data_IF_448686213277
#
_entry.id   IF_448686213277
#
_cell.length_a   1.000
_cell.length_b   1.000
_cell.length_c   1.000
_cell.angle_alpha   90.00
_cell.angle_beta   90.00
_cell.angle_gamma   90.00
#
_symmetry.space_group_name_H-M   'P 1'
#
loop_
_entity.id
_entity.type
_entity.pdbx_description
1 polymer ?
#
# COMPACT_ATOMS: atom_id res chain seq x y z
N UNK A 1 -14.44 -42.79 2.55
CA UNK A 1 -13.76 -43.50 3.03
C UNK A 1 -12.50 -43.74 2.22
N UNK A 2 -11.27 -43.25 2.41
CA UNK A 2 -9.61 -43.85 1.84
C UNK A 2 -9.26 -44.61 2.51
N UNK A 3 -8.72 -45.74 1.67
CA UNK A 3 -7.62 -46.97 2.05
C UNK A 3 -6.45 -46.19 1.53
N UNK A 4 -5.62 -45.04 2.25
CA UNK A 4 -4.25 -45.01 2.05
C UNK A 4 -3.73 -46.50 2.62
N UNK A 5 -2.68 -46.98 2.08
CA UNK A 5 -1.91 -48.02 2.50
C UNK A 5 -0.74 -47.54 3.50
N UNK A 6 -0.15 -47.98 4.66
CA UNK A 6 -0.14 -47.28 5.95
C UNK A 6 1.68 -48.01 6.03
N UNK A 7 1.68 -49.04 4.98
CA UNK A 7 2.71 -50.14 5.45
C UNK A 7 4.26 -49.94 5.69
N UNK A 8 4.76 -48.32 5.17
CA UNK A 8 5.97 -48.38 5.33
C UNK A 8 6.58 -47.31 5.71
N UNK A 9 7.04 -46.97 7.23
CA UNK A 9 7.53 -45.93 8.28
C UNK A 9 8.24 -45.02 7.61
N UNK A 10 8.83 -45.07 6.58
CA UNK A 10 10.04 -44.18 6.23
C UNK A 10 9.05 -43.08 4.80
N UNK A 11 7.95 -43.47 4.42
CA UNK A 11 7.16 -42.61 3.22
C UNK A 11 6.37 -42.32 4.37
N UNK A 12 5.71 -42.65 5.36
CA UNK A 12 4.90 -42.03 6.18
C UNK A 12 5.38 -40.54 6.77
N UNK A 13 6.78 -40.74 7.29
CA UNK A 13 7.83 -40.16 8.09
C UNK A 13 7.75 -38.60 6.63
N UNK A 14 8.29 -39.32 5.53
CA UNK A 14 8.47 -38.40 4.35
C UNK A 14 6.98 -37.63 3.90
N UNK A 15 5.76 -38.28 4.32
CA UNK A 15 4.65 -37.70 3.65
C UNK A 15 4.05 -36.60 4.94
N UNK A 16 4.60 -36.93 6.52
CA UNK A 16 4.12 -35.78 7.56
C UNK A 16 5.40 -34.94 7.12
N UNK A 17 6.49 -34.70 7.22
CA UNK A 17 7.16 -33.51 6.24
C UNK A 17 6.60 -32.77 5.20
N UNK A 18 5.50 -32.81 4.76
CA UNK A 18 4.96 -32.14 3.29
C UNK A 18 3.74 -31.46 3.97
N UNK A 19 3.82 -30.22 3.57
CA UNK A 19 2.85 -29.16 3.75
C UNK A 19 1.27 -30.01 3.01
N UNK A 20 0.20 -29.72 4.29
CA UNK A 20 -0.84 -30.41 3.79
C UNK A 20 -1.84 -29.81 2.33
N UNK A 21 -1.28 -28.89 2.44
CA UNK A 21 -2.05 -28.42 1.24
C UNK A 21 -1.11 -29.14 -0.13
N UNK A 22 0.08 -29.39 -0.19
CA UNK A 22 1.36 -29.83 -1.01
C UNK A 22 0.54 -31.54 -1.50
N UNK A 23 0.26 -31.80 0.38
CA UNK A 23 -0.32 -33.05 -0.21
C UNK A 23 -1.51 -33.33 -0.61
N UNK A 24 -2.27 -33.20 -0.62
CA UNK A 24 -3.69 -32.66 -0.83
C UNK A 24 -3.61 -32.65 -2.16
N UNK A 25 -2.88 -31.83 -2.93
CA UNK A 25 -2.82 -31.42 -4.53
C UNK A 25 -1.91 -32.55 -5.22
N UNK A 26 -1.14 -33.42 -4.29
CA UNK A 26 -0.66 -35.00 -4.97
C UNK A 26 -1.73 -35.90 -4.83
N UNK A 27 -2.22 -36.11 -3.82
CA UNK A 27 -3.20 -37.09 -3.98
C UNK A 27 -4.12 -36.69 -4.73
N UNK A 28 -4.95 -35.70 -4.99
CA UNK A 28 -5.88 -35.38 -6.02
C UNK A 28 -4.93 -35.27 -7.72
N UNK A 29 -4.37 -34.87 -7.67
CA UNK A 29 -3.16 -35.18 -9.17
C UNK A 29 -3.28 -36.53 -9.92
N UNK A 30 -2.79 -37.51 -8.64
CA UNK A 30 -2.76 -39.37 -8.68
C UNK A 30 -3.72 -39.30 -9.29
N UNK A 31 -5.24 -38.79 -8.86
CA UNK A 31 -6.58 -39.45 -9.24
C UNK A 31 -7.13 -38.84 -10.59
N UNK A 32 -6.57 -37.79 -10.49
CA UNK A 32 -7.02 -37.17 -12.27
C UNK A 32 -6.22 -37.95 -12.97
N UNK A 33 -5.33 -38.32 -12.76
CA UNK A 33 -4.46 -38.76 -14.00
C UNK A 33 -4.88 -40.78 -13.86
N UNK A 34 -5.64 -40.78 -13.12
CA UNK A 34 -6.16 -42.22 -13.42
C UNK A 34 -5.58 -43.61 -12.22
N UNK A 35 -4.84 -42.69 -11.03
CA UNK A 35 -4.38 -43.84 -10.48
C UNK A 35 -5.47 -44.33 -9.26
N UNK A 36 -5.83 -45.17 -9.31
CA UNK A 36 -6.56 -45.78 -8.33
C UNK A 36 -6.66 -46.54 -6.93
N UNK A 37 -5.67 -46.63 -6.87
CA UNK A 37 -4.50 -47.10 -5.31
C UNK A 37 -3.46 -46.05 -4.91
N UNK A 38 -3.57 -45.30 -4.02
CA UNK A 38 -2.71 -44.44 -3.70
C UNK A 38 -1.70 -45.28 -2.55
N UNK A 39 -0.88 -45.07 -2.55
CA UNK A 39 0.07 -45.46 -1.52
C UNK A 39 0.98 -44.25 -0.87
N UNK A 40 1.85 -44.44 0.08
CA UNK A 40 2.55 -43.46 0.56
C UNK A 40 3.87 -43.11 0.05
N UNK A 41 3.92 -44.30 -0.56
CA UNK A 41 5.29 -44.33 -1.91
C UNK A 41 4.96 -43.28 -3.16
N UNK A 42 3.61 -43.96 -3.21
CA UNK A 42 3.20 -42.70 -4.48
C UNK A 42 3.23 -41.37 -4.35
N UNK A 43 2.46 -40.94 -2.96
CA UNK A 43 2.77 -39.60 -2.54
C UNK A 43 3.88 -38.70 -2.48
N UNK A 44 5.04 -39.73 -1.65
CA UNK A 44 6.16 -39.01 -0.80
C UNK A 44 7.39 -39.09 -2.43
N UNK A 45 7.36 -40.27 -3.10
CA UNK A 45 8.13 -40.13 -4.60
C UNK A 45 7.48 -39.14 -5.61
N UNK A 46 6.19 -38.31 -5.36
CA UNK A 46 4.99 -38.02 -6.32
C UNK A 46 6.36 -37.37 -7.46
N UNK A 47 7.44 -35.95 -7.09
CA UNK A 47 8.40 -35.63 -7.54
C UNK A 47 8.78 -36.10 -9.08
N UNK A 48 9.54 -36.90 -8.65
CA UNK A 48 10.55 -38.26 -9.06
C UNK A 48 9.11 -39.06 -10.25
N UNK A 49 8.23 -39.57 -9.98
CA UNK A 49 7.23 -40.06 -11.00
C UNK A 49 6.68 -38.89 -12.09
N UNK A 50 6.73 -38.14 -11.25
CA UNK A 50 6.43 -36.72 -12.59
C UNK A 50 7.59 -36.67 -13.69
N UNK A 51 8.75 -36.76 -12.99
CA UNK A 51 9.75 -36.97 -14.11
C UNK A 51 10.04 -38.42 -15.11
N UNK A 52 9.58 -39.41 -14.75
CA UNK A 52 9.38 -40.51 -15.47
C UNK A 52 8.76 -40.28 -16.98
N UNK A 53 9.04 -41.28 -17.98
CA UNK A 53 8.14 -41.31 -19.11
C UNK A 53 6.77 -41.71 -18.60
N UNK A 54 5.40 -41.96 -19.57
CA UNK A 54 4.10 -42.09 -19.18
C UNK A 54 4.13 -43.33 -19.17
N UNK A 55 4.83 -43.89 -19.99
CA UNK A 55 5.09 -46.00 -20.01
C UNK A 55 5.32 -46.10 -18.66
N UNK A 56 6.36 -45.79 -18.22
CA UNK A 56 6.86 -45.66 -16.36
C UNK A 56 5.91 -45.29 -15.67
N UNK A 57 5.36 -44.14 -15.44
CA UNK A 57 4.35 -43.88 -14.96
C UNK A 57 3.00 -44.65 -14.52
N UNK A 58 2.72 -45.13 -15.56
CA UNK A 58 1.44 -45.74 -16.07
C UNK A 58 1.89 -47.37 -15.42
N UNK A 59 2.83 -47.95 -14.97
CA UNK A 59 3.30 -49.25 -14.61
C UNK A 59 3.61 -49.32 -12.99
N UNK A 60 3.93 -47.90 -12.46
CA UNK A 60 4.07 -48.02 -11.22
C UNK A 60 3.06 -47.47 -10.41
N UNK A 61 1.84 -46.47 -11.16
CA UNK A 61 0.35 -46.38 -10.47
C UNK A 61 -0.35 -47.51 -10.67
N UNK A 62 -0.40 -48.87 -11.48
CA UNK A 62 -0.79 -49.51 -11.94
C UNK A 62 -2.56 -48.89 -12.82
N UNK A 63 -1.70 -48.11 -13.42
CA UNK A 63 -2.82 -47.56 -14.66
C UNK A 63 -2.53 -48.45 -16.21
N UNK A 64 -3.73 -48.71 -16.96
CA UNK A 64 -4.00 -49.28 -17.80
C UNK A 64 -3.42 -48.78 -18.71
N UNK A 65 -2.70 -49.52 -19.50
CA UNK A 65 -1.70 -48.65 -20.83
C UNK A 65 -2.07 -48.16 -21.54
N UNK A 66 -3.69 -48.56 -22.27
CA UNK A 66 -4.59 -48.28 -23.29
C UNK A 66 -5.36 -46.68 -22.92
N UNK A 67 -5.35 -46.61 -21.12
CA UNK A 67 -6.30 -45.40 -20.82
C UNK A 67 -5.00 -44.21 -20.81
N UNK A 68 -5.59 -43.15 -21.60
CA UNK A 68 -5.18 -42.22 -21.71
C UNK A 68 -5.35 -40.96 -20.65
N UNK A 69 -4.02 -40.30 -19.89
CA UNK A 69 -4.33 -39.68 -19.14
C UNK A 69 -4.96 -38.15 -19.04
N UNK A 70 -4.13 -37.71 -20.39
CA UNK A 70 -5.02 -36.60 -20.70
C UNK A 70 -6.68 -36.44 -20.21
N UNK A 71 -7.15 -37.26 -21.06
CA UNK A 71 -8.77 -38.02 -21.52
C UNK A 71 -9.31 -37.63 -19.89
N UNK A 72 -8.38 -38.45 -18.78
CA UNK A 72 -8.59 -38.76 -17.57
C UNK A 72 -8.62 -37.09 -16.85
N UNK A 73 -7.81 -36.80 -16.74
CA UNK A 73 -7.78 -35.25 -16.59
C UNK A 73 -8.65 -34.26 -16.56
N UNK A 74 -9.30 -34.21 -18.01
CA UNK A 74 -10.03 -32.89 -18.57
C UNK A 74 -11.73 -33.93 -17.83
N UNK A 75 -11.68 -35.04 -18.17
CA UNK A 75 -12.61 -35.93 -17.26
C UNK A 75 -13.16 -35.41 -15.98
N UNK A 76 -12.14 -35.68 -15.07
CA UNK A 76 -11.94 -35.11 -13.61
C UNK A 76 -13.00 -33.77 -13.13
N UNK A 77 -12.88 -32.81 -14.85
CA UNK A 77 -12.92 -31.69 -14.20
C UNK A 77 -14.57 -31.07 -14.64
N UNK A 78 -15.26 -32.38 -15.35
CA UNK A 78 -16.37 -32.54 -16.48
C UNK A 78 -16.24 -31.80 -17.80
N UNK A 79 -15.12 -31.71 -18.08
CA UNK A 79 -14.99 -31.21 -19.87
C UNK A 79 -14.59 -32.63 -20.70
N UNK A 80 -15.12 -32.27 -21.95
CA UNK A 80 -14.65 -33.40 -23.28
C UNK A 80 -13.05 -33.43 -23.54
N UNK A 81 -12.90 -34.39 -23.80
CA UNK A 81 -11.48 -34.65 -24.15
C UNK A 81 -11.77 -34.40 -25.81
N UNK A 82 -10.67 -33.25 -25.99
CA UNK A 82 -10.96 -32.66 -27.39
C UNK A 82 -9.72 -33.59 -28.15
N UNK A 83 -10.11 -34.32 -29.62
CA UNK A 83 -9.93 -34.69 -30.44
C UNK A 83 -8.54 -34.31 -30.92
N UNK A 84 -8.43 -32.88 -31.18
CA UNK A 84 -7.22 -32.08 -31.34
C UNK A 84 -6.36 -31.94 -30.56
N UNK A 85 -6.31 -32.41 -28.96
CA UNK A 85 -5.40 -32.35 -28.41
C UNK A 85 -4.27 -33.93 -28.28
N UNK A 86 -3.35 -33.11 -29.33
CA UNK A 86 -2.27 -34.10 -29.72
C UNK A 86 -1.44 -34.65 -28.64
N UNK A 87 -1.26 -35.77 -28.47
CA UNK A 87 0.12 -35.67 -27.38
C UNK A 87 0.71 -37.50 -27.99
N UNK A 88 2.13 -36.64 -28.22
CA UNK A 88 2.91 -37.73 -28.75
C UNK A 88 3.41 -38.29 -26.84
N UNK A 89 1.78 -39.49 -26.76
CA UNK A 89 2.44 -40.29 -25.30
C UNK A 89 4.10 -40.86 -25.20
N UNK A 90 4.92 -41.41 -26.06
CA UNK A 90 5.39 -42.40 -26.66
C UNK A 90 7.13 -42.06 -25.88
N UNK A 91 7.18 -40.54 -25.95
CA UNK A 91 8.61 -40.51 -25.35
C UNK A 91 8.31 -39.53 -24.81
N UNK A 92 7.24 -38.88 -24.38
CA UNK A 92 7.10 -37.21 -23.13
C UNK A 92 7.34 -37.42 -21.81
N UNK A 93 7.81 -36.78 -21.05
CA UNK A 93 7.65 -37.18 -19.34
C UNK A 93 6.19 -36.80 -18.78
N UNK A 94 6.16 -37.16 -17.62
CA UNK A 94 4.79 -36.56 -17.27
C UNK A 94 4.23 -35.98 -16.47
N UNK A 95 5.76 -34.65 -16.36
CA UNK A 95 5.84 -33.38 -16.24
C UNK A 95 5.15 -32.74 -16.92
N UNK A 96 6.00 -33.02 -18.13
CA UNK A 96 5.63 -32.41 -19.97
C UNK A 96 4.33 -32.57 -19.97
N UNK A 97 3.53 -33.54 -19.80
CA UNK A 97 2.12 -34.10 -20.01
C UNK A 97 1.61 -33.09 -19.29
N UNK A 98 1.62 -33.08 -18.21
CA UNK A 98 1.19 -31.88 -16.99
C UNK A 98 0.91 -30.30 -17.34
N UNK A 99 2.33 -29.65 -17.91
CA UNK A 99 2.00 -28.76 -18.31
C UNK A 99 1.81 -28.33 -19.76
N UNK A 100 1.78 -29.38 -20.63
CA UNK A 100 0.42 -29.36 -22.21
C UNK A 100 -0.81 -29.50 -21.41
N UNK A 101 -1.24 -30.31 -20.70
CA UNK A 101 -2.47 -30.25 -20.43
C UNK A 101 -3.05 -28.93 -20.21
N UNK A 102 -2.36 -28.39 -18.87
CA UNK A 102 -2.64 -27.32 -18.04
C UNK A 102 -2.32 -26.23 -18.82
N UNK A 103 -1.45 -26.02 -19.89
CA UNK A 103 -1.56 -24.47 -20.91
C UNK A 103 -2.88 -24.65 -21.70
N UNK A 104 -3.58 -25.88 -22.62
CA UNK A 104 -4.49 -26.39 -22.93
C UNK A 104 -5.75 -25.75 -22.45
N UNK A 105 -5.69 -26.17 -20.93
CA UNK A 105 -6.70 -25.99 -19.63
C UNK A 105 -7.08 -24.54 -19.98
N UNK A 106 -6.04 -23.78 -20.02
CA UNK A 106 -5.51 -21.81 -19.75
C UNK A 106 -6.36 -21.85 -20.50
N UNK A 107 -5.29 -21.85 -22.12
CA UNK A 107 -6.10 -20.95 -23.18
C UNK A 107 -7.22 -21.44 -23.76
N UNK A 108 -7.98 -22.85 -23.89
CA UNK A 108 -8.71 -23.09 -24.79
C UNK A 108 -10.18 -22.83 -23.21
N UNK A 109 -9.77 -23.57 -22.52
CA UNK A 109 -11.20 -23.65 -21.37
C UNK A 109 -10.99 -22.35 -21.07
N UNK A 110 -10.34 -21.50 -20.29
CA UNK A 110 -10.52 -20.64 -19.17
C UNK A 110 -10.04 -19.48 -20.41
N UNK A 111 -9.40 -19.36 -20.97
CA UNK A 111 -9.24 -18.38 -22.68
C UNK A 111 -8.22 -17.36 -21.91
N UNK A 112 -6.93 -17.82 -21.69
CA UNK A 112 -5.82 -17.14 -20.61
C UNK A 112 -5.05 -17.01 -21.26
N UNK A 113 -4.15 -16.07 -21.26
CA UNK A 113 -3.03 -16.11 -22.17
C UNK A 113 -2.00 -16.77 -20.98
N UNK A 114 -1.02 -17.44 -21.91
CA UNK A 114 0.19 -17.96 -20.93
C UNK A 114 1.51 -17.12 -21.26
N UNK A 115 1.43 -16.25 -20.53
CA UNK A 115 2.56 -15.42 -20.81
C UNK A 115 3.80 -15.88 -19.25
N UNK A 116 4.74 -16.70 -19.78
CA UNK A 116 5.73 -16.76 -18.61
C UNK A 116 5.56 -17.62 -17.57
N UNK A 117 6.11 -18.89 -17.82
CA UNK A 117 6.30 -20.12 -16.76
C UNK A 117 6.91 -20.16 -15.58
N UNK A 118 6.20 -19.50 -14.43
CA UNK A 118 6.99 -20.07 -13.21
C UNK A 118 6.24 -19.86 -12.37
N UNK A 119 6.37 -21.69 -12.76
CA UNK A 119 5.44 -22.51 -11.27
C UNK A 119 6.32 -23.53 -10.89
N UNK A 120 6.81 -23.38 -10.02
CA UNK A 120 7.44 -24.69 -8.92
C UNK A 120 6.63 -25.59 -8.86
N UNK A 121 5.32 -25.56 -8.71
CA UNK A 121 4.87 -26.81 -7.62
C UNK A 121 3.00 -27.15 -8.97
N UNK A 122 3.09 -28.62 -8.97
CA UNK A 122 1.99 -29.15 -9.30
C UNK A 122 0.73 -29.06 -8.61
N UNK A 123 -0.49 -29.08 -9.31
CA UNK A 123 -1.27 -28.39 -8.75
C UNK A 123 -2.46 -28.82 -9.20
N UNK A 124 -3.86 -29.63 -8.55
CA UNK A 124 -5.19 -30.47 -9.64
C UNK A 124 -5.83 -29.22 -10.23
N UNK A 125 -6.26 -30.11 -11.11
CA UNK A 125 -6.97 -29.55 -12.30
C UNK A 125 -8.65 -29.30 -11.50
N UNK A 126 -9.17 -30.04 -10.35
CA UNK A 126 -10.54 -30.01 -9.66
C UNK A 126 -10.06 -28.47 -8.72
N UNK A 127 -8.93 -28.18 -8.45
CA UNK A 127 -8.81 -27.30 -7.28
C UNK A 127 -9.21 -26.27 -8.37
N UNK A 128 -8.13 -26.19 -9.33
CA UNK A 128 -7.64 -24.86 -10.44
C UNK A 128 -9.25 -24.42 -11.33
N UNK A 129 -10.01 -25.71 -11.41
CA UNK A 129 -10.98 -25.49 -11.98
C UNK A 129 -12.26 -24.80 -11.07
N UNK A 130 -12.68 -25.14 -9.57
CA UNK A 130 -13.38 -24.69 -8.74
C UNK A 130 -13.24 -22.99 -8.50
N UNK A 131 -11.77 -23.24 -8.42
CA UNK A 131 -11.52 -21.30 -8.31
C UNK A 131 -11.87 -20.63 -9.31
N UNK A 132 -11.00 -20.83 -10.94
CA UNK A 132 -11.72 -20.44 -11.94
C UNK A 132 -13.32 -19.75 -11.93
N UNK A 133 -14.53 -21.56 -11.70
CA UNK A 133 -15.36 -21.23 -11.23
C UNK A 133 -16.00 -20.01 -10.48
N UNK A 134 -15.78 -20.49 -8.96
CA UNK A 134 -15.49 -18.64 -7.91
C UNK A 134 -15.25 -17.55 -8.35
N UNK A 135 -14.24 -17.62 -9.24
CA UNK A 135 -13.78 -16.21 -9.62
C UNK A 135 -15.03 -15.52 -11.02
N UNK A 136 -15.37 -16.68 -11.52
CA UNK A 136 -16.32 -16.29 -12.79
C UNK A 136 -17.76 -16.14 -12.95
N UNK A 137 -18.31 -16.58 -11.84
CA UNK A 137 -19.51 -16.71 -11.13
C UNK A 137 -20.02 -16.01 -9.62
N UNK A 138 -19.34 -16.55 -9.09
CA UNK A 138 -19.04 -15.59 -7.75
C UNK A 138 -18.62 -14.10 -7.48
N UNK A 139 -17.53 -13.89 -8.26
CA UNK A 139 -17.30 -12.49 -8.27
C UNK A 139 -17.73 -12.25 -9.70
N UNK A 140 -17.63 -12.54 -10.41
CA UNK A 140 -17.80 -12.36 -12.17
C UNK A 140 -16.72 -11.03 -12.56
N UNK A 141 -15.85 -11.67 -12.28
CA UNK A 141 -14.20 -11.10 -12.91
C UNK A 141 -14.46 -11.56 -14.55
N UNK A 142 -13.76 -10.48 -15.12
CA UNK A 142 -13.90 -10.73 -16.78
C UNK A 142 -12.56 -11.63 -16.85
N UNK A 143 -12.36 -12.11 -18.48
CA UNK A 143 -11.52 -13.03 -18.25
C UNK A 143 -10.36 -12.26 -18.85
N UNK A 144 -10.19 -10.78 -19.21
CA UNK A 144 -9.01 -9.82 -19.10
C UNK A 144 -8.48 -9.40 -18.04
N UNK A 145 -9.41 -9.70 -16.41
CA UNK A 145 -8.84 -9.25 -15.57
C UNK A 145 -8.24 -10.39 -14.62
N UNK A 146 -8.92 -11.62 -14.93
CA UNK A 146 -7.81 -12.98 -14.73
C UNK A 146 -6.61 -13.04 -15.64
N UNK A 147 -6.46 -12.42 -16.44
CA UNK A 147 -5.21 -12.45 -17.61
C UNK A 147 -4.08 -11.41 -16.96
N UNK A 148 -4.81 -10.17 -16.33
CA UNK A 148 -3.69 -8.94 -15.24
C UNK A 148 -3.53 -9.46 -13.96
N UNK A 149 -4.21 -10.31 -13.54
CA UNK A 149 -4.16 -11.17 -12.19
C UNK A 149 -4.05 -12.29 -12.34
N UNK A 150 -3.17 -13.51 -13.00
CA UNK A 150 -3.19 -14.21 -13.12
C UNK A 150 -2.37 -15.35 -11.52
N UNK A 151 -1.67 -14.52 -11.01
CA UNK A 151 -1.82 -14.97 -9.51
C UNK A 151 -2.91 -15.64 -8.72
N UNK A 152 -4.24 -15.07 -8.58
CA UNK A 152 -5.36 -15.77 -8.35
C UNK A 152 -5.66 -17.10 -8.56
N UNK A 153 -5.49 -17.83 -9.92
CA UNK A 153 -5.51 -19.09 -10.05
C UNK A 153 -4.40 -19.82 -9.10
N UNK A 154 -3.46 -19.28 -8.56
CA UNK A 154 -2.22 -19.51 -7.61
C UNK A 154 -3.11 -19.75 -6.35
N UNK A 155 -3.80 -19.19 -6.06
CA UNK A 155 -4.15 -19.34 -3.97
C UNK A 155 -5.19 -20.23 -4.26
N UNK A 156 -5.11 -20.58 -2.67
CA UNK A 156 -6.04 -21.52 -1.85
C UNK A 156 -7.33 -21.53 -1.86
N UNK A 157 -7.92 -22.68 -2.39
CA UNK A 157 -9.14 -22.72 -2.47
C UNK A 157 -9.72 -22.37 -1.14
N UNK A 158 -9.25 -22.84 -0.26
CA UNK A 158 -10.31 -22.77 1.02
C UNK A 158 -9.80 -21.82 2.22
N UNK A 159 -8.94 -20.89 1.76
CA UNK A 159 -8.56 -19.63 2.20
C UNK A 159 -9.63 -18.76 1.36
N UNK A 160 -9.70 -18.67 -0.49
CA UNK A 160 -10.55 -17.93 -1.15
C UNK A 160 -11.99 -17.74 -0.77
N UNK A 161 -12.64 -19.18 -0.44
CA UNK A 161 -13.93 -19.34 -0.37
C UNK A 161 -13.91 -18.86 1.65
N UNK A 162 -13.49 -19.57 2.11
CA UNK A 162 -13.64 -18.72 3.57
C UNK A 162 -13.39 -17.28 3.27
N UNK A 163 -13.10 -16.73 2.65
CA UNK A 163 -12.46 -15.35 2.73
C UNK A 163 -13.61 -14.40 2.12
N UNK A 164 -14.52 -14.89 1.22
CA UNK A 164 -15.29 -14.91 -0.04
C UNK A 164 -16.62 -14.57 1.36
N UNK A 165 -16.91 -16.25 1.93
CA UNK A 165 -17.95 -15.87 2.66
C UNK A 165 -17.94 -15.07 3.92
N UNK A 166 -16.93 -14.51 4.45
CA UNK A 166 -16.58 -14.10 5.60
C UNK A 166 -17.20 -12.27 5.12
N UNK A 167 -16.26 -11.91 4.20
CA UNK A 167 -15.90 -10.45 3.58
C UNK A 167 -17.15 -10.25 3.05
N UNK A 168 -18.74 -11.04 2.44
CA UNK A 168 -19.68 -10.88 2.12
C UNK A 168 -20.60 -9.79 2.58
N UNK A 169 -20.39 -9.91 3.69
CA UNK A 169 -21.36 -8.77 4.70
C UNK A 169 -20.64 -7.50 5.20
N UNK A 170 -19.58 -7.20 4.66
CA UNK A 170 -18.48 -6.14 4.63
C UNK A 170 -19.47 -5.18 3.56
N UNK A 171 -19.32 -3.57 4.17
CA UNK A 171 -19.45 -2.65 2.99
C UNK A 171 -18.01 -1.47 3.39
N UNK A 172 -17.55 -0.97 2.35
CA UNK A 172 -16.99 0.02 2.97
C UNK A 172 -17.31 0.73 1.42
N UNK A 173 -17.33 2.06 2.30
CA UNK A 173 -17.68 3.79 1.42
C UNK A 173 -19.33 3.04 0.80
N UNK A 174 -20.19 2.40 1.25
CA UNK A 174 -21.52 1.60 0.70
C UNK A 174 -21.19 0.87 -1.08
N UNK A 175 -19.97 0.54 -0.67
CA UNK A 175 -19.44 -0.34 -1.83
C UNK A 175 -19.83 -1.61 -1.34
N UNK A 176 -19.55 -2.68 -2.63
CA UNK A 176 -20.42 -4.32 -1.88
C UNK A 176 -18.76 -4.81 -2.05
N UNK A 177 -18.30 -5.66 -1.03
CA UNK A 177 -17.49 -6.53 -0.88
C UNK A 177 -16.67 -7.16 -1.97
N UNK A 178 -17.57 -7.60 -3.12
CA UNK A 178 -17.08 -7.77 -4.21
C UNK A 178 -16.16 -6.82 -5.48
N UNK A 179 -16.91 -5.81 -5.07
CA UNK A 179 -16.22 -4.53 -5.70
C UNK A 179 -15.23 -4.29 -5.01
N UNK A 180 -14.92 -3.89 -4.03
CA UNK A 180 -13.74 -4.22 -2.80
C UNK A 180 -12.47 -5.08 -3.65
N UNK A 181 -13.02 -6.01 -3.94
CA UNK A 181 -11.94 -7.50 -4.18
C UNK A 181 -11.71 -7.20 -5.76
N UNK A 182 -12.53 -6.74 -6.84
CA UNK A 182 -11.98 -6.26 -8.21
C UNK A 182 -10.93 -5.41 -7.81
N UNK A 183 -11.14 -4.16 -7.00
CA UNK A 183 -10.34 -3.28 -6.80
C UNK A 183 -9.18 -3.62 -5.97
N UNK A 184 -8.58 -4.48 -5.29
CA UNK A 184 -7.34 -5.17 -5.14
C UNK A 184 -8.18 -6.65 -4.87
N UNK A 185 -7.53 -7.71 -5.89
CA UNK A 185 -7.44 -8.82 -5.97
C UNK A 185 -6.50 -9.41 -4.64
N UNK A 186 -5.72 -8.79 -4.70
CA UNK A 186 -4.61 -9.40 -3.55
C UNK A 186 -4.74 -9.94 -2.03
N UNK A 187 -6.22 -9.05 -1.73
CA UNK A 187 -6.67 -9.33 -0.49
C UNK A 187 -7.13 -10.66 -0.46
N UNK A 188 -7.35 -11.83 -1.20
CA UNK A 188 -7.75 -12.77 -1.48
C UNK A 188 -6.80 -13.67 -0.82
N UNK A 189 -5.52 -13.37 -0.77
CA UNK A 189 -4.35 -14.28 -0.07
C UNK A 189 -4.34 -14.05 1.35
N UNK A 190 -5.11 -12.93 1.99
CA UNK A 190 -4.96 -12.78 3.04
C UNK A 190 -6.06 -13.33 4.05
N UNK A 191 -5.66 -13.25 5.60
CA UNK A 191 -6.69 -13.70 6.30
C UNK A 191 -7.88 -12.54 6.28
N UNK A 192 -9.06 -13.43 6.26
CA UNK A 192 -10.37 -12.68 6.58
C UNK A 192 -10.42 -12.28 7.85
N UNK A 193 -10.32 -12.19 8.65
CA UNK A 193 -10.64 -12.10 10.00
C UNK A 193 -9.66 -10.68 10.43
N UNK A 194 -8.50 -10.70 9.75
CA UNK A 194 -7.27 -9.93 10.12
C UNK A 194 -7.50 -8.75 8.85
N UNK A 195 -8.23 -8.96 7.84
CA UNK A 195 -8.87 -7.83 7.44
C UNK A 195 -10.29 -7.31 7.83
N UNK A 196 -11.09 -8.01 8.62
CA UNK A 196 -12.15 -7.29 9.59
C UNK A 196 -11.82 -7.11 10.58
N UNK A 197 -11.11 -7.01 11.42
CA UNK A 197 -10.29 -6.55 12.25
C UNK A 197 -9.69 -5.43 12.24
N UNK A 198 -9.00 -5.16 10.91
CA UNK A 198 -8.53 -4.14 10.12
C UNK A 198 -9.13 -2.95 10.50
N UNK A 199 -10.20 -3.07 9.35
CA UNK A 199 -11.28 -2.01 9.65
C UNK A 199 -11.90 -1.81 10.54
N UNK A 200 -12.30 -2.64 11.71
CA UNK A 200 -12.65 -1.77 13.00
C UNK A 200 -11.67 -1.27 13.83
N UNK A 201 -10.25 -1.37 13.53
CA UNK A 201 -9.07 -0.68 13.84
C UNK A 201 -9.43 0.64 13.38
N UNK A 202 -9.23 0.77 11.73
CA UNK A 202 -9.13 2.07 11.02
C UNK A 202 -10.58 2.55 11.73
N UNK A 203 -11.43 2.64 11.98
CA UNK A 203 -12.83 3.00 12.55
C UNK A 203 -12.49 3.67 13.96
N UNK A 204 -12.02 2.92 14.95
CA UNK A 204 -11.38 3.03 16.19
C UNK A 204 -10.61 4.72 16.10
N UNK A 205 -9.48 4.85 15.08
CA UNK A 205 -8.67 5.54 14.74
C UNK A 205 -9.39 6.72 14.08
N UNK A 206 -10.61 6.74 13.73
CA UNK A 206 -10.90 7.76 12.58
C UNK A 206 -10.49 7.92 11.44
N UNK A 207 -10.34 6.50 10.75
CA UNK A 207 -9.93 6.71 9.79
C UNK A 207 -11.21 6.32 9.11
N UNK A 208 -11.98 7.41 8.29
CA UNK A 208 -13.20 7.16 7.67
C UNK A 208 -12.89 6.08 6.08
N UNK A 209 -14.60 5.20 5.90
CA UNK A 209 -14.65 4.64 4.89
C UNK A 209 -13.90 5.09 3.43
N UNK A 210 -14.40 6.17 3.07
CA UNK A 210 -13.65 7.00 2.14
C UNK A 210 -12.19 6.63 1.99
N UNK A 211 -11.31 7.00 3.08
CA UNK A 211 -10.07 6.84 2.93
C UNK A 211 -9.83 6.03 2.63
N UNK A 212 -10.11 4.75 3.53
CA UNK A 212 -9.74 3.60 3.17
C UNK A 212 -9.97 2.76 1.72
N UNK A 213 -11.12 3.26 1.51
CA UNK A 213 -11.22 2.87 -0.45
C UNK A 213 -10.34 3.35 -1.16
N UNK A 214 -10.25 4.18 -1.07
CA UNK A 214 -8.79 5.46 -1.73
C UNK A 214 -7.71 4.11 -1.68
N UNK A 215 -7.30 3.93 -0.19
CA UNK A 215 -5.79 3.08 -0.14
C UNK A 215 -6.17 1.96 0.44
N UNK A 216 -7.09 1.06 -0.52
CA UNK A 216 -7.22 -0.54 0.14
C UNK A 216 -6.29 -1.48 0.75
N UNK A 217 -5.11 -0.93 -0.12
CA UNK A 217 -4.06 -1.70 -0.14
C UNK A 217 -3.79 -1.94 1.72
N UNK A 218 -3.87 -0.79 2.32
CA UNK A 218 -3.78 -0.35 3.77
C UNK A 218 -4.14 -1.79 4.30
N UNK A 219 -5.46 -2.71 3.71
CA UNK A 219 -5.87 -3.70 4.29
C UNK A 219 -4.92 -5.09 4.14
N UNK A 220 -4.10 -5.06 3.58
CA UNK A 220 -2.75 -6.19 3.17
C UNK A 220 -2.30 -6.32 4.51
N UNK A 221 -1.78 -5.17 5.15
CA UNK A 221 -0.94 -4.87 6.23
C UNK A 221 -1.48 -6.23 7.57
N UNK A 222 -0.59 -6.84 8.34
CA UNK A 222 -1.09 -7.52 9.07
C UNK A 222 -1.43 -6.39 10.73
N UNK A 223 -2.46 -6.93 11.37
CA UNK A 223 -3.02 -6.38 12.94
C UNK A 223 -1.66 -5.55 13.41
N UNK A 224 -0.73 -6.09 14.05
CA UNK A 224 0.21 -5.86 14.30
C UNK A 224 1.42 -4.45 14.05
N UNK A 225 1.26 -4.97 12.85
CA UNK A 225 2.51 -3.99 11.91
C UNK A 225 1.59 -2.38 11.56
N UNK A 226 0.06 -2.73 11.26
CA UNK A 226 -0.69 -1.48 11.35
C UNK A 226 -0.68 -1.02 12.79
N UNK A 227 -0.86 -1.28 13.80
CA UNK A 227 -1.14 -0.80 14.89
C UNK A 227 0.40 0.26 15.19
N UNK A 228 1.39 -0.76 14.90
CA UNK A 228 3.11 -0.51 15.35
C UNK A 228 3.18 0.89 14.30
N UNK A 229 2.70 1.03 13.05
CA UNK A 229 3.18 1.31 11.97
C UNK A 229 2.33 3.12 12.31
N UNK A 230 1.03 3.00 12.72
CA UNK A 230 0.39 3.75 13.02
C UNK A 230 0.76 4.73 14.58
N UNK A 231 1.02 3.77 15.23
CA UNK A 231 1.69 4.46 16.70
C UNK A 231 3.32 5.16 16.42
N UNK A 232 3.52 4.59 15.53
CA UNK A 232 5.21 5.13 15.29
C UNK A 232 4.81 6.64 14.59
N UNK A 233 3.83 6.53 13.64
CA UNK A 233 3.35 8.00 12.62
C UNK A 233 2.96 8.67 13.79
N UNK A 234 1.91 8.67 14.68
CA UNK A 234 1.74 9.28 15.77
C UNK A 234 1.89 10.03 16.99
N UNK A 235 2.87 9.03 17.65
CA UNK A 235 4.58 9.49 17.94
C UNK A 235 5.20 10.43 17.47
N UNK A 236 5.68 10.33 16.04
CA UNK A 236 6.36 11.18 16.07
C UNK A 236 6.48 12.98 15.26
N UNK A 237 7.28 13.80 15.96
CA UNK A 237 6.99 15.04 15.86
C UNK A 237 6.34 15.68 14.59
N UNK A 238 7.02 15.15 13.17
CA UNK A 238 6.38 15.82 12.06
C UNK A 238 5.36 14.83 11.17
N UNK A 239 5.28 13.80 11.90
CA UNK A 239 3.95 12.89 11.23
C UNK A 239 2.59 13.28 12.44
N UNK A 240 2.81 13.30 13.42
CA UNK A 240 1.79 13.71 14.63
C UNK A 240 0.74 14.86 14.14
N UNK A 241 0.87 15.50 13.43
CA UNK A 241 0.09 16.48 12.85
C UNK A 241 -0.94 16.56 11.59
N UNK A 242 -0.27 14.99 10.99
CA UNK A 242 -0.83 14.66 9.83
C UNK A 242 -1.91 13.53 9.80
N UNK A 243 -2.18 13.00 11.41
CA UNK A 243 -2.35 11.77 11.93
C UNK A 243 -3.88 11.49 11.56
N UNK A 244 -4.73 12.38 10.82
CA UNK A 244 -5.92 12.41 10.55
C UNK A 244 -6.08 12.95 9.18
N UNK A 245 -4.38 12.93 7.92
CA UNK A 245 -4.78 13.17 6.86
C UNK A 245 -4.82 12.15 6.28
N UNK A 246 -5.55 12.31 4.76
CA UNK A 246 -6.29 11.38 3.65
C UNK A 246 -5.02 10.42 2.86
N UNK A 247 -3.78 10.77 2.90
CA UNK A 247 -3.02 9.91 2.37
C UNK A 247 -1.93 9.35 3.71
N UNK A 248 -2.36 9.12 5.31
CA UNK A 248 -1.89 8.53 6.28
C UNK A 248 -1.65 7.18 5.77
N UNK A 249 -2.72 6.59 5.77
CA UNK A 249 -3.10 5.28 5.34
C UNK A 249 -1.52 4.64 3.89
N UNK A 250 -1.54 5.48 3.46
CA UNK A 250 -0.73 5.07 1.45
C UNK A 250 0.89 5.69 2.40
N UNK A 251 1.27 6.16 3.30
CA UNK A 251 2.00 6.36 4.03
C UNK A 251 2.64 5.42 4.83
N UNK A 252 1.76 4.50 5.87
CA UNK A 252 1.64 3.95 6.44
C UNK A 252 1.92 2.62 5.50
N UNK A 253 1.61 2.66 4.52
CA UNK A 253 2.40 1.18 3.66
C UNK A 253 3.74 1.01 3.12
N UNK A 254 4.28 2.54 2.92
CA UNK A 254 5.94 2.70 2.66
C UNK A 254 6.44 3.45 3.67
N UNK A 255 6.00 2.91 5.07
CA UNK A 255 6.72 3.42 6.64
C UNK A 255 8.29 3.19 6.27
N UNK A 256 8.65 2.53 5.60
CA UNK A 256 10.21 1.99 5.79
C UNK A 256 11.00 3.37 4.99
N UNK A 257 10.53 3.42 4.21
CA UNK A 257 11.00 4.10 2.79
C UNK A 257 10.49 5.94 3.37
N UNK A 258 9.61 5.95 3.78
CA UNK A 258 9.17 7.18 3.98
C UNK A 258 10.43 8.14 5.57
N UNK A 259 10.47 7.06 6.41
CA UNK A 259 11.12 7.32 7.56
C UNK A 259 13.04 7.15 6.98
N UNK A 260 13.26 6.35 5.81
CA UNK A 260 14.40 6.59 5.78
C UNK A 260 14.96 8.21 5.22
N UNK A 261 13.73 8.79 4.59
CA UNK A 261 13.89 9.78 3.74
C UNK A 261 13.71 11.05 4.93
N UNK A 262 12.89 10.80 6.19
CA UNK A 262 13.26 11.48 7.20
C UNK A 262 14.70 11.86 7.70
N UNK A 263 15.50 10.56 8.37
CA UNK A 263 16.80 10.42 8.19
C UNK A 263 17.51 11.54 7.68
N UNK A 264 17.81 10.98 6.11
CA UNK A 264 18.24 11.82 5.15
C UNK A 264 17.77 13.54 5.36
N UNK A 265 16.67 14.18 5.94
CA UNK A 265 16.30 15.39 5.62
C UNK A 265 16.60 16.01 6.98
N UNK A 266 17.14 15.03 7.94
CA UNK A 266 17.68 15.21 9.39
C UNK A 266 18.98 15.91 9.45
N UNK A 267 19.80 14.78 8.76
CA UNK A 267 21.37 14.98 8.44
C UNK A 267 21.41 16.22 7.23
N UNK A 268 20.66 16.68 6.34
CA UNK A 268 21.02 17.78 5.80
C UNK A 268 19.67 19.06 6.53
N UNK A 269 19.95 18.80 7.78
CA UNK A 269 18.87 20.03 8.82
C UNK A 269 17.68 20.49 8.12
N UNK A 270 17.39 19.91 7.00
CA UNK A 270 16.13 20.42 6.46
C UNK A 270 14.86 19.59 7.10
N UNK A 271 14.32 18.80 7.80
CA UNK A 271 13.35 18.73 8.78
C UNK A 271 11.76 19.72 8.14
N UNK A 272 11.79 20.65 8.57
CA UNK A 272 11.16 21.89 7.85
C UNK A 272 10.36 21.55 6.75
N UNK A 273 11.33 20.65 6.01
CA UNK A 273 10.83 20.34 4.44
C UNK A 273 10.07 19.01 4.57
N UNK A 274 9.07 18.46 5.14
CA UNK A 274 8.36 17.61 5.57
C UNK A 274 7.13 17.61 4.37
N UNK A 275 7.07 16.96 3.65
CA UNK A 275 5.38 16.81 2.97
C UNK A 275 5.22 15.28 2.46
N UNK A 276 3.90 15.09 2.80
CA UNK A 276 3.49 13.53 1.93
C UNK A 276 4.22 13.56 1.13
N UNK A 277 4.04 14.49 -0.23
CA UNK A 277 4.66 14.42 -1.53
C UNK A 277 6.02 14.19 -1.47
N UNK A 278 6.84 14.83 -0.85
CA UNK A 278 8.19 14.40 -0.56
C UNK A 278 8.65 12.92 -0.11
N UNK A 279 7.50 12.10 0.99
CA UNK A 279 7.61 10.93 1.32
C UNK A 279 7.08 10.41 0.38
N UNK A 280 6.56 9.76 -0.62
CA UNK A 280 5.55 9.21 -1.42
C UNK A 280 6.44 9.29 -2.72
N UNK A 281 7.34 10.26 -3.27
CA UNK A 281 7.86 10.78 -4.48
C UNK A 281 8.83 9.23 -4.74
N UNK A 282 9.18 9.60 -6.14
CA UNK A 282 10.64 8.44 -6.51
C UNK A 282 11.78 8.74 -6.11
N UNK A 283 12.42 7.93 -5.59
CA UNK A 283 13.91 8.07 -5.15
C UNK A 283 14.54 9.11 -6.25
N UNK A 284 14.56 8.97 -6.98
CA UNK A 284 14.96 9.86 -8.19
C UNK A 284 14.33 11.48 -8.25
N UNK A 285 13.25 11.56 -7.77
CA UNK A 285 12.42 12.90 -7.83
C UNK A 285 12.76 14.01 -6.57
N UNK A 286 12.54 13.07 -5.29
CA UNK A 286 13.38 12.74 -4.14
C UNK A 286 14.33 13.86 -4.04
N UNK A 287 15.55 12.98 -4.44
CA UNK A 287 17.25 13.85 -4.40
C UNK A 287 17.19 15.03 -5.32
N UNK A 288 16.80 15.16 -6.54
CA UNK A 288 16.66 16.00 -7.76
C UNK A 288 16.07 16.95 -7.09
N UNK A 289 15.41 16.86 -6.00
CA UNK A 289 14.26 18.10 -5.26
C UNK A 289 15.61 18.80 -4.43
N UNK A 290 16.29 18.01 -3.82
CA UNK A 290 17.42 18.25 -3.11
C UNK A 290 18.63 18.82 -3.46
N UNK A 291 19.37 18.49 -4.91
CA UNK A 291 20.84 18.22 -5.49
C UNK A 291 20.95 19.45 -5.66
N UNK A 292 20.35 20.55 -5.62
CA UNK A 292 20.43 22.01 -6.64
C UNK A 292 20.44 22.99 -5.49
N UNK A 293 20.71 23.16 -4.17
CA UNK A 293 20.16 23.59 -3.15
C UNK A 293 18.81 25.04 -3.14
N UNK A 294 17.95 24.23 -4.07
CA UNK A 294 16.69 25.05 -4.53
C UNK A 294 16.18 24.43 -2.96
N UNK A 295 15.65 25.56 -2.36
CA UNK A 295 14.57 25.38 -1.32
C UNK A 295 13.17 24.54 -1.69
N UNK A 296 13.03 23.42 -1.01
CA UNK A 296 11.68 22.87 -1.65
C UNK A 296 10.27 23.51 -1.12
N UNK A 297 9.65 23.38 -2.43
CA UNK A 297 7.77 23.35 -2.09
C UNK A 297 7.51 22.85 -1.28
N UNK A 298 7.84 22.84 -0.49
CA UNK A 298 6.87 21.86 0.64
C UNK A 298 4.91 22.25 0.68
N UNK A 299 5.03 23.37 0.51
CA UNK A 299 3.53 23.56 1.19
C UNK A 299 2.84 23.45 -0.23
N UNK A 300 1.52 22.77 -0.51
CA UNK A 300 0.26 22.51 -1.45
C UNK A 300 -0.60 23.49 -0.83
N UNK A 301 -1.67 23.55 -1.69
CA UNK A 301 -2.72 24.76 -1.21
C UNK A 301 -3.88 23.52 -0.59
N UNK A 302 -4.19 22.40 -0.92
CA UNK A 302 -4.92 21.44 -0.34
C UNK A 302 -4.33 20.99 0.92
N UNK A 303 -3.16 20.88 1.61
CA UNK A 303 -2.60 20.78 2.70
C UNK A 303 -3.08 21.80 3.98
N UNK A 304 -2.72 23.36 3.20
CA UNK A 304 -3.80 23.89 3.98
C UNK A 304 -5.41 24.13 3.89
N UNK A 305 -6.03 23.56 3.29
CA UNK A 305 -7.81 23.48 3.38
C UNK A 305 -7.16 22.25 4.31
N UNK A 306 -6.99 21.48 4.23
CA UNK A 306 -6.83 20.49 5.19
C UNK A 306 -6.52 20.55 6.85
N UNK A 307 -5.39 21.67 7.26
CA UNK A 307 -5.29 21.98 8.46
C UNK A 307 -6.41 23.04 8.93
N UNK A 308 -6.72 23.75 7.92
CA UNK A 308 -7.95 25.03 8.38
C UNK A 308 -10.00 24.26 8.52
N UNK A 309 -9.57 23.15 7.66
CA UNK A 309 -10.84 22.06 8.04
C UNK A 309 -10.72 21.33 9.32
N UNK A 310 -9.28 21.31 10.09
CA UNK A 310 -8.91 20.89 11.06
C UNK A 310 -9.39 21.43 12.42
N UNK A 311 -8.24 22.73 12.05
CA UNK A 311 -8.56 23.59 13.25
C UNK A 311 -9.36 24.95 13.38
N UNK A 312 -9.99 24.94 11.87
CA UNK A 312 -11.13 26.59 11.96
C UNK A 312 -12.17 25.99 11.81
N UNK A 313 -12.26 24.89 10.60
CA UNK A 313 -13.78 24.47 10.71
C UNK A 313 -13.72 24.35 9.13
N UNK A 314 -14.86 23.82 7.71
CA UNK A 314 -15.72 23.87 7.20
C UNK A 314 -15.66 25.08 6.24
N UNK A 315 -16.12 26.17 6.97
CA UNK A 315 -16.62 27.51 6.46
C UNK A 315 -14.99 28.51 6.08
N UNK A 316 -13.89 28.45 6.59
CA UNK A 316 -12.66 28.73 6.40
C UNK A 316 -11.68 28.46 5.31
N UNK A 317 -12.25 27.29 4.54
CA UNK A 317 -11.38 26.36 3.17
C UNK A 317 -10.87 27.55 2.48
N UNK A 318 -11.89 28.72 2.37
CA UNK A 318 -11.92 29.84 1.37
C UNK A 318 -10.13 30.52 1.90
N UNK A 319 -10.04 30.49 3.10
CA UNK A 319 -8.91 31.53 3.69
C UNK A 319 -7.29 30.96 2.67
N UNK A 320 -7.30 29.48 2.31
CA UNK A 320 -6.22 28.90 1.86
C UNK A 320 -5.80 30.34 0.21
N UNK A 321 -7.01 30.30 -0.79
CA UNK A 321 -6.83 31.90 -1.34
C UNK A 321 -6.04 32.92 -1.02
N UNK A 322 -5.99 33.13 0.13
CA UNK A 322 -5.25 34.47 0.76
C UNK A 322 -4.13 34.19 1.20
N UNK A 323 -3.41 33.04 2.00
CA UNK A 323 -2.20 32.44 1.91
C UNK A 323 -1.25 32.76 0.36
N UNK A 324 -2.03 31.85 -0.60
CA UNK A 324 -1.57 31.70 -1.78
C UNK A 324 -1.66 32.82 -2.44
N UNK A 325 -1.55 34.11 -1.74
CA UNK A 325 -0.94 35.24 -2.62
C UNK A 325 0.36 35.60 -2.00
N UNK A 326 0.76 34.88 -1.10
CA UNK A 326 1.48 35.53 -0.23
C UNK A 326 3.32 34.78 -0.86
N UNK A 327 4.33 35.73 -1.38
CA UNK A 327 5.31 35.12 -2.08
C UNK A 327 6.15 33.88 -2.03
N UNK A 328 6.32 33.70 -0.20
CA UNK A 328 6.88 32.48 0.18
C UNK A 328 6.06 31.20 0.89
N UNK A 329 4.66 31.45 0.37
CA UNK A 329 3.92 30.60 1.08
C UNK A 329 4.29 28.97 0.84
N UNK A 330 4.75 28.64 -0.14
CA UNK A 330 4.84 27.31 -0.71
C UNK A 330 6.43 26.59 0.44
N UNK A 331 6.89 27.37 0.98
CA UNK A 331 8.36 27.13 1.97
C UNK A 331 7.86 26.73 3.38
N UNK A 332 6.94 27.13 4.25
CA UNK A 332 6.87 27.16 5.39
C UNK A 332 6.61 25.98 5.72
N UNK A 333 6.50 24.89 6.66
CA UNK A 333 6.69 23.73 6.87
C UNK A 333 5.18 24.02 7.30
N UNK A 334 4.49 22.89 7.21
CA UNK A 334 3.06 22.64 7.75
C UNK A 334 2.92 21.98 9.49
N UNK A 335 4.60 21.51 9.94
CA UNK A 335 4.05 21.81 11.17
C UNK A 335 4.10 23.01 12.00
N UNK A 336 4.58 23.90 11.42
CA UNK A 336 5.44 25.05 12.43
C UNK A 336 3.59 25.91 11.81
N UNK A 337 3.14 25.65 10.98
CA UNK A 337 1.22 26.52 10.73
C UNK A 337 0.37 25.92 11.72
N UNK A 338 0.35 24.50 11.43
CA UNK A 338 -0.46 23.81 13.00
C UNK A 338 -0.05 24.18 14.25
N UNK A 339 0.86 24.33 14.54
CA UNK A 339 1.54 24.95 16.21
C UNK A 339 0.66 26.04 16.48
N UNK A 340 1.46 27.29 14.94
CA UNK A 340 0.94 28.93 15.09
C UNK A 340 -0.50 28.54 15.40
N UNK A 341 -1.20 28.07 14.70
CA UNK A 341 -2.92 28.12 14.84
C UNK A 341 -2.91 27.33 16.15
N UNK A 342 -2.77 26.46 16.46
CA UNK A 342 -3.05 26.22 17.93
C UNK A 342 -2.63 27.06 18.74
N UNK A 343 -1.37 28.33 18.87
CA UNK A 343 -0.97 29.16 19.96
C UNK A 343 -2.05 30.32 19.74
N UNK A 344 -2.41 30.79 18.37
CA UNK A 344 -3.51 32.01 18.49
C UNK A 344 -4.66 31.48 19.22
N UNK A 345 -5.10 30.13 18.60
CA UNK A 345 -6.65 30.01 18.83
C UNK A 345 -6.49 29.84 20.90
N UNK A 346 -5.62 29.73 21.47
CA UNK A 346 -5.62 29.80 22.75
C UNK A 346 -5.65 31.51 23.26
N UNK A 347 -5.76 32.42 22.69
CA UNK A 347 -5.71 33.53 22.82
C UNK A 347 -6.39 34.76 22.04
N UNK A 348 -6.72 34.07 20.24
CA UNK A 348 -7.74 35.10 19.73
C UNK A 348 -9.01 34.04 19.43
N UNK A 349 -9.94 34.42 18.88
CA UNK A 349 -11.01 33.99 18.43
C UNK A 349 -10.82 33.99 17.04
N UNK A 350 -11.35 32.51 16.49
CA UNK A 350 -11.16 31.88 15.11
C UNK A 350 -11.33 33.09 13.99
N UNK A 351 -12.36 34.06 13.83
CA UNK A 351 -12.43 35.04 13.60
C UNK A 351 -11.95 36.06 13.29
N UNK A 352 -10.92 36.71 14.69
CA UNK A 352 -10.18 37.36 14.30
C UNK A 352 -8.80 36.83 13.69
N UNK A 353 -8.43 35.71 13.74
CA UNK A 353 -7.25 34.96 13.41
C UNK A 353 -7.70 35.14 11.11
N UNK A 354 -8.91 34.54 11.69
CA UNK A 354 -9.24 34.72 9.71
C UNK A 354 -9.08 36.04 9.00
N UNK A 355 -9.22 36.99 9.57
CA UNK A 355 -8.96 37.92 9.34
C UNK A 355 -7.19 38.69 9.07
N UNK A 356 -6.76 37.84 9.87
CA UNK A 356 -5.05 38.34 9.94
C UNK A 356 -4.72 37.09 9.72
N UNK A 357 -4.77 36.08 8.57
CA UNK A 357 -4.64 34.91 8.38
C UNK A 357 -2.93 34.53 8.01
N UNK A 358 -2.55 35.91 7.02
CA UNK A 358 -1.15 35.65 6.81
C UNK A 358 -0.11 35.52 7.79
N UNK A 359 -0.52 36.14 9.25
CA UNK A 359 0.19 35.86 10.68
C UNK A 359 0.59 34.36 10.41
N UNK A 360 0.05 33.47 10.59
CA UNK A 360 0.17 32.03 10.45
C UNK A 360 1.82 31.15 9.87
N UNK A 361 2.25 32.22 8.96
CA UNK A 361 3.54 32.10 8.41
C UNK A 361 4.77 32.35 8.99
N UNK A 362 4.51 33.54 10.06
CA UNK A 362 5.92 33.42 10.72
C UNK A 362 6.08 32.95 11.84
N UNK A 363 7.64 32.79 12.32
CA UNK A 363 8.13 32.31 13.59
C UNK A 363 6.88 32.49 14.77
N UNK A 364 6.77 31.52 15.66
CA UNK A 364 6.23 31.51 17.16
C UNK A 364 6.78 32.47 18.02
N UNK A 365 8.07 32.40 18.23
CA UNK A 365 8.56 33.13 18.81
C UNK A 365 8.87 34.61 19.02
N UNK A 366 8.85 34.99 17.51
CA UNK A 366 8.71 36.51 16.58
C UNK A 366 7.75 36.81 17.21
N UNK A 367 6.26 36.40 16.78
CA UNK A 367 5.11 36.37 16.93
C UNK A 367 4.78 36.77 18.69
N UNK A 368 5.31 36.38 19.36
CA UNK A 368 5.24 36.20 20.74
C UNK A 368 5.86 37.30 21.29
N UNK A 369 7.23 37.46 20.54
CA UNK A 369 7.86 39.18 21.01
C UNK A 369 7.26 40.33 20.87
N UNK A 370 6.83 40.06 20.10
CA UNK A 370 6.14 41.39 19.11
C UNK A 370 4.74 41.78 19.96
N UNK A 371 4.01 40.85 19.99
CA UNK A 371 2.77 40.93 20.80
C UNK A 371 3.51 41.22 22.20
N UNK A 372 3.91 40.97 23.06
CA UNK A 372 4.54 41.61 24.27
C UNK A 372 4.59 43.09 24.16
N UNK A 373 5.60 43.41 22.92
CA UNK A 373 5.99 44.81 23.05
C UNK A 373 4.58 45.56 22.45
N UNK A 374 3.99 45.05 21.48
CA UNK A 374 2.35 45.79 21.41
C UNK A 374 1.53 45.79 22.48
N UNK A 375 1.33 44.79 23.23
CA UNK A 375 0.66 44.82 24.41
C UNK A 375 1.03 46.07 25.74
N UNK A 376 2.12 45.71 25.74
CA UNK A 376 3.22 47.16 26.52
C UNK A 376 3.19 48.45 26.26
N UNK A 377 2.85 48.32 25.62
CA UNK A 377 2.84 50.20 24.52
C UNK A 377 1.51 50.38 24.87
N UNK A 378 0.53 49.51 24.24
CA UNK A 378 -0.76 49.37 24.94
C UNK A 378 -1.35 50.03 26.30
N UNK A 379 -0.70 48.96 26.87
CA UNK A 379 -1.38 49.44 28.50
C UNK A 379 -0.40 50.31 28.90
N UNK A 380 1.30 50.94 28.34
CA UNK A 380 1.39 52.88 28.44
C UNK A 380 0.24 53.61 28.53
N UNK A 381 -0.32 53.34 27.04
CA UNK A 381 -1.11 54.63 26.05
C UNK A 381 -2.63 54.01 26.54
N UNK A 382 -3.01 54.76 27.74
CA UNK A 382 -4.41 54.39 27.85
C UNK A 382 -5.34 54.54 26.69
N UNK A 383 -5.34 55.60 25.42
CA UNK A 383 -6.25 56.41 24.69
C UNK A 383 -6.27 55.56 23.54
N UNK A 384 -5.34 54.23 23.51
CA UNK A 384 -5.39 53.05 22.52
C UNK A 384 -6.26 51.67 22.41
N UNK A 385 -7.28 51.48 22.59
CA UNK A 385 -7.69 50.21 22.98
C UNK A 385 -8.49 49.46 21.59
N UNK A 386 -7.54 49.18 21.32
CA UNK A 386 -7.03 48.26 20.12
C UNK A 386 -8.09 46.64 20.19
N UNK A 387 -8.69 46.69 19.11
CA UNK A 387 -9.84 45.31 19.25
C UNK A 387 -8.38 44.09 18.91
N UNK A 388 -8.70 42.55 19.33
CA UNK A 388 -7.72 41.72 19.21
C UNK A 388 -7.50 41.75 17.81
N UNK A 389 -8.35 41.72 16.71
CA UNK A 389 -8.05 41.72 15.21
C UNK A 389 -7.09 42.85 14.84
N UNK A 390 -7.22 43.75 15.50
CA UNK A 390 -6.08 45.25 15.01
C UNK A 390 -4.83 44.99 15.56
N UNK A 391 -4.85 44.54 17.03
CA UNK A 391 -3.59 43.93 17.41
C UNK A 391 -2.80 42.93 16.36
N UNK A 392 -3.15 41.97 16.24
CA UNK A 392 -2.57 41.03 15.24
C UNK A 392 -2.37 42.01 14.08
N UNK A 393 -3.05 42.86 13.36
CA UNK A 393 -2.63 43.17 11.75
C UNK A 393 -1.87 44.20 12.58
N UNK A 394 -1.57 45.03 13.57
CA UNK A 394 -0.39 45.52 14.24
C UNK A 394 0.61 44.71 13.93
N UNK A 395 0.36 43.59 14.42
CA UNK A 395 2.16 42.58 14.61
C UNK A 395 2.21 42.29 13.18
N UNK A 396 1.67 42.20 12.30
CA UNK A 396 1.89 41.56 11.07
C UNK A 396 2.59 43.19 10.56
N UNK A 397 2.03 43.83 10.98
CA UNK A 397 2.81 45.40 10.32
C UNK A 397 3.99 45.80 10.47
N UNK A 398 4.10 45.94 12.31
CA UNK A 398 5.57 46.08 12.59
C UNK A 398 6.35 45.20 12.27
N UNK A 399 6.24 43.94 11.64
CA UNK A 399 7.09 42.55 11.36
C UNK A 399 7.76 42.85 10.22
N UNK A 400 6.34 43.61 8.61
CA UNK A 400 6.20 43.57 7.59
C UNK A 400 7.08 45.25 7.12
N UNK A 401 7.06 45.74 8.18
CA UNK A 401 7.61 47.33 7.82
C UNK A 401 8.77 47.42 7.40
N UNK A 402 9.70 46.79 8.00
CA UNK A 402 11.62 46.82 7.67
C UNK A 402 11.70 46.03 6.83
N UNK A 403 10.79 45.49 6.01
CA UNK A 403 10.73 44.45 4.26
C UNK A 403 9.73 45.24 3.59
N UNK A 404 9.73 46.46 3.48
CA UNK A 404 8.45 47.23 2.59
C UNK A 404 7.27 45.93 2.36
N UNK A 405 6.87 45.34 3.53
CA UNK A 405 5.89 44.30 2.45
C UNK A 405 6.04 43.34 1.86
N UNK A 406 7.26 43.25 1.01
CA UNK A 406 7.33 42.52 0.57
C UNK A 406 6.93 40.97 0.62
N UNK A 407 6.93 40.21 2.14
CA UNK A 407 6.66 39.20 2.27
C UNK A 407 8.25 38.44 2.91
N UNK A 408 9.04 39.29 2.58
CA UNK A 408 10.48 38.67 2.61
C UNK A 408 10.79 38.87 4.14
N UNK A 409 10.19 39.09 5.13
CA UNK A 409 10.44 38.91 6.61
C UNK A 409 9.76 37.59 6.86
N UNK A 410 8.95 36.89 6.38
CA UNK A 410 8.67 35.27 6.28
C UNK A 410 10.19 34.76 6.40
N UNK A 411 10.41 35.13 5.15
CA UNK A 411 12.12 34.55 4.78
C UNK A 411 13.15 34.54 5.66
N UNK A 412 13.43 36.12 5.87
CA UNK A 412 14.72 35.84 6.91
C UNK A 412 14.68 35.70 8.11
N UNK A 413 13.26 35.64 8.55
CA UNK A 413 13.28 35.37 9.77
C UNK A 413 13.19 33.93 9.84
N UNK A 414 12.69 33.08 9.41
CA UNK A 414 12.98 31.59 8.68
C UNK A 414 13.88 30.86 8.72
N UNK A 415 14.89 31.38 8.19
CA UNK A 415 16.32 31.09 7.45
C UNK A 415 17.37 31.91 7.88
N UNK A 416 17.26 32.53 9.07
CA UNK A 416 18.86 33.22 9.38
C UNK A 416 19.62 32.30 9.15
N UNK A 417 19.75 31.07 9.97
CA UNK A 417 21.03 30.20 10.23
C UNK A 417 21.52 29.27 8.86
N UNK A 418 21.06 29.41 7.87
CA UNK A 418 21.26 28.70 6.51
C UNK A 418 22.20 29.75 5.24
N UNK A 419 21.18 31.01 5.20
CA UNK A 419 22.11 32.01 5.03
C UNK A 419 23.54 32.31 5.17
N UNK A 420 23.88 31.87 6.39
CA UNK A 420 26.01 32.21 6.58
C UNK A 420 26.29 30.94 5.82
N UNK A 421 25.71 29.48 6.04
CA UNK A 421 26.20 28.54 5.21
C UNK A 421 26.59 28.25 3.73
N UNK A 422 25.36 28.96 3.24
CA UNK A 422 25.21 28.72 1.64
C UNK A 422 26.65 29.03 0.76
N UNK A 423 26.87 30.11 1.44
CA UNK A 423 28.33 30.39 0.74
C UNK A 423 29.55 29.44 0.70
N UNK A 424 29.73 28.36 1.36
CA UNK A 424 31.29 27.39 1.66
C UNK A 424 30.65 26.19 0.84
N UNK A 425 29.79 25.38 0.77
CA UNK A 425 30.25 24.05 0.26
C UNK A 425 28.90 23.90 -1.17
N UNK A 426 29.67 24.16 -2.42
CA UNK A 426 28.58 23.37 -3.03
C UNK A 426 29.85 22.22 -3.63
N UNK A 427 29.63 21.10 -3.36
CA UNK A 427 30.51 19.84 -3.91
C UNK A 427 30.52 20.22 -5.81
N UNK A 428 31.06 20.10 -6.77
CA UNK A 428 31.21 19.39 -7.97
C UNK A 428 31.18 17.91 -7.90
N UNK A 429 30.84 17.67 -9.26
CA UNK A 429 30.97 16.34 -9.54
C UNK A 429 30.16 15.24 -8.41
N UNK A 430 29.23 14.55 -8.83
CA UNK A 430 28.85 13.28 -9.02
C UNK A 430 27.94 12.77 -10.26
N UNK A 431 28.10 12.53 -11.65
CA UNK A 431 27.37 11.79 -12.09
C UNK A 431 27.71 10.24 -12.26
N UNK A 432 26.04 9.55 -12.69
CA UNK A 432 26.33 7.88 -12.52
C UNK A 432 26.27 7.38 -11.35
N UNK A 433 25.08 7.86 -10.61
CA UNK A 433 23.84 6.54 -9.92
C UNK A 433 22.75 5.63 -11.11
N UNK A 434 23.18 4.71 -11.67
CA UNK A 434 22.00 3.73 -11.74
C UNK A 434 21.20 3.61 -11.11
N UNK A 435 20.21 3.48 -10.87
CA UNK A 435 18.89 3.96 -9.76
C UNK A 435 17.07 3.28 -10.62
N UNK A 436 17.85 1.98 -10.23
CA UNK A 436 16.38 0.75 -10.83
C UNK A 436 15.22 1.11 -9.98
N UNK A 437 14.31 0.59 -10.06
CA UNK A 437 13.06 0.68 -10.23
C UNK A 437 12.10 0.71 -9.24
N UNK A 438 10.82 1.21 -9.25
CA UNK A 438 10.14 1.60 -8.18
C UNK A 438 8.94 0.16 -7.10
N UNK A 439 9.65 -0.27 -7.88
CA UNK A 439 8.71 -1.87 -7.49
C UNK A 439 9.16 -2.59 -5.86
N UNK A 440 10.88 -2.20 -5.95
CA UNK A 440 10.64 -2.63 -4.27
C UNK A 440 10.37 -2.20 -3.06
N UNK A 441 9.23 -1.21 -2.84
CA UNK A 441 9.03 -0.61 -1.68
C UNK A 441 7.65 -1.36 -1.26
N UNK A 442 6.98 -1.68 -2.44
CA UNK A 442 5.61 -2.70 -2.63
C UNK A 442 6.07 -4.09 -2.45
N UNK A 443 6.72 -4.51 -3.10
CA UNK A 443 7.04 -6.26 -2.99
C UNK A 443 7.58 -6.84 -1.66
N UNK A 444 7.72 -6.13 -0.90
CA UNK A 444 8.26 -6.25 0.58
C UNK A 444 7.08 -6.55 1.80
N UNK A 445 5.72 -6.47 1.49
CA UNK A 445 4.41 -6.23 2.22
C UNK A 445 3.99 -7.59 1.73
#
# INVERSE_FOLDING_TARGET
>A
NMTVNMDNPYYLLNCLNIDSKVLSHRILLLEEMGARNISLEHISRFPTFMLKTIKSFKRYHNIPHDECIAKNIFKSIGLTYDANFETKESSTCMSQLYLLCLAYYKTVYLNIEVTQFLWKKYRSFRVLHKLANIFKKDLRLSKDFLNRNSFLLNLDLDQVTNFINKFKSVQICGVDSYDVIRKCPRLLRWDANNTIDLLDICNKYGISDEIIHQHIDVLRLKKHDFINRYSTLANHPEFSVWIKHPMLPYVMLIIKCAMERVEILRSMNRLGNISFHTLYTTRRTFFRSYAHGRHPQVAKRRCFQFIFKEHLGEDYLHLSNYITRHPHWRNIPFSHVAKMLKYLKSIYSVEDISQNIQIILYPQDVIKKMLTTINDRCAANKENDFTPSQRLALCVYMLEKMYHFTGDAVWKIMYSDENENTMLNAPENRDDVNFEDFDECLNGV
#
